data_IF_406576261577
#
_entry.id   IF_406576261577
#
_cell.length_a   1.000
_cell.length_b   1.000
_cell.length_c   1.000
_cell.angle_alpha   90.00
_cell.angle_beta   90.00
_cell.angle_gamma   90.00
#
_symmetry.space_group_name_H-M   'P 1'
#
loop_
_entity.id
_entity.type
_entity.pdbx_description
1 polymer ?
#
# COMPACT_ATOMS: atom_id res chain seq x y z
N UNK A 1 -12.18 1.19 19.53
CA UNK A 1 -11.68 2.00 18.93
C UNK A 1 -11.84 3.31 19.42
N UNK A 2 -11.34 4.60 20.44
CA UNK A 2 -12.04 5.47 19.64
C UNK A 2 -11.30 5.96 18.87
N UNK A 3 -11.70 7.25 18.17
CA UNK A 3 -11.40 7.87 16.50
C UNK A 3 -11.52 9.26 17.13
N UNK A 4 -10.77 10.26 16.99
CA UNK A 4 -11.21 11.74 16.82
C UNK A 4 -11.58 11.35 15.43
N UNK A 5 -12.37 12.87 14.93
CA UNK A 5 -13.46 13.01 13.63
C UNK A 5 -11.84 13.18 12.32
N UNK A 6 -10.49 13.14 12.43
CA UNK A 6 -9.92 13.38 11.26
C UNK A 6 -9.52 11.58 11.43
N UNK A 7 -10.24 10.57 11.87
CA UNK A 7 -9.24 9.33 12.17
C UNK A 7 -8.51 8.98 12.74
N UNK A 8 -7.38 9.87 13.38
CA UNK A 8 -6.83 9.67 14.71
C UNK A 8 -7.58 8.70 15.49
N UNK A 9 -6.76 7.52 16.04
CA UNK A 9 -7.59 6.59 16.41
C UNK A 9 -6.33 5.89 17.42
N UNK A 10 -6.96 5.22 18.68
CA UNK A 10 -6.35 4.60 19.47
C UNK A 10 -5.63 3.40 19.25
N UNK A 11 -4.43 3.23 19.12
CA UNK A 11 -3.71 1.64 19.05
C UNK A 11 -3.27 2.20 17.95
N UNK A 12 -3.21 0.55 16.88
CA UNK A 12 -2.48 0.27 15.47
C UNK A 12 -3.64 0.87 14.59
N UNK A 13 -4.56 0.86 14.40
CA UNK A 13 -5.83 1.20 13.66
C UNK A 13 -5.71 2.11 13.27
N UNK A 14 -5.79 2.40 11.67
CA UNK A 14 -5.83 4.03 11.28
C UNK A 14 -6.39 3.83 9.99
N UNK A 15 -7.57 4.43 9.40
CA UNK A 15 -7.90 5.25 8.30
C UNK A 15 -6.78 5.09 7.01
N UNK A 16 -7.58 4.79 5.51
CA UNK A 16 -6.70 5.18 4.37
C UNK A 16 -7.03 6.56 4.28
N UNK A 17 -5.85 7.49 3.70
CA UNK A 17 -6.01 8.69 2.80
C UNK A 17 -4.76 8.41 2.15
N UNK A 18 -6.04 9.45 0.74
CA UNK A 18 -5.67 9.41 -0.67
C UNK A 18 -5.04 7.87 -1.17
N UNK A 19 -5.55 6.88 -0.62
CA UNK A 19 -5.77 5.70 -1.27
C UNK A 19 -6.07 5.05 -2.24
N UNK A 20 -4.92 3.96 -2.91
CA UNK A 20 -5.72 3.26 -4.30
C UNK A 20 -5.78 1.75 -4.02
N UNK A 21 -6.36 1.18 -4.52
CA UNK A 21 -6.65 -0.26 -4.87
C UNK A 21 -7.10 -1.02 -4.13
N UNK A 22 -8.31 -0.45 -3.19
CA UNK A 22 -9.02 -1.00 -2.39
C UNK A 22 -10.21 -1.69 -3.00
N UNK A 23 -9.51 -3.07 -3.03
CA UNK A 23 -10.22 -4.39 -3.45
C UNK A 23 -10.59 -5.60 -2.97
N UNK A 24 -11.60 -6.23 -2.86
CA UNK A 24 -12.54 -7.12 -1.82
C UNK A 24 -12.16 -8.01 -2.47
N UNK A 25 -11.89 -8.71 -3.71
CA UNK A 25 -11.77 -9.72 -4.67
C UNK A 25 -10.40 -10.85 -4.60
N UNK A 26 -9.11 -9.60 -4.47
CA UNK A 26 -7.75 -10.28 -4.70
C UNK A 26 -7.42 -10.77 -3.15
N UNK A 27 -7.91 -10.48 -2.34
CA UNK A 27 -7.85 -11.00 -1.10
C UNK A 27 -8.08 -12.45 -0.66
N UNK A 28 -8.86 -12.78 -1.89
CA UNK A 28 -9.64 -14.37 -2.03
C UNK A 28 -10.10 -15.12 -1.02
N UNK A 29 -10.40 -14.16 0.06
CA UNK A 29 -10.71 -14.83 1.74
C UNK A 29 -11.96 -13.45 2.17
N UNK A 30 -12.72 -12.35 1.23
CA UNK A 30 -13.49 -11.22 1.74
C UNK A 30 -13.09 -10.27 2.18
N UNK A 31 -11.61 -10.24 2.75
CA UNK A 31 -10.98 -8.84 3.22
C UNK A 31 -10.53 -8.11 2.12
N UNK A 32 -10.55 -6.56 2.54
CA UNK A 32 -9.84 -5.78 1.85
C UNK A 32 -8.71 -5.60 2.16
N UNK A 33 -8.08 -5.22 1.04
CA UNK A 33 -6.88 -5.09 0.51
C UNK A 33 -6.72 -2.85 0.20
N UNK A 34 -5.68 -2.37 0.57
CA UNK A 34 -5.91 -1.46 0.10
C UNK A 34 -4.26 -0.60 -0.04
N UNK A 35 -3.95 0.09 -0.85
CA UNK A 35 -2.41 0.92 -0.54
C UNK A 35 -3.21 2.16 -0.25
N UNK A 36 -2.43 2.62 1.20
CA UNK A 36 -2.83 3.84 1.56
C UNK A 36 -1.54 4.54 1.87
N UNK A 37 -1.72 5.48 0.61
CA UNK A 37 -0.35 6.33 0.14
C UNK A 37 -0.48 7.00 1.18
N UNK A 38 -0.99 7.59 2.12
CA UNK A 38 -0.89 8.37 3.30
C UNK A 38 -0.45 9.90 3.18
N UNK A 39 -1.13 10.28 2.08
CA UNK A 39 -0.44 11.75 1.77
C UNK A 39 -1.96 12.74 3.24
N UNK A 40 -1.52 13.70 3.40
CA UNK A 40 -2.49 14.73 4.46
C UNK A 40 -3.05 13.79 5.46
N UNK A 41 -2.38 12.89 5.66
CA UNK A 41 -3.03 11.63 6.98
C UNK A 41 -3.49 12.52 8.22
N UNK A 42 -4.90 11.97 8.14
CA UNK A 42 -5.57 13.05 9.69
C UNK A 42 -6.02 14.58 9.03
N UNK A 43 -6.14 14.45 7.66
CA UNK A 43 -6.47 15.64 7.14
C UNK A 43 -5.51 17.11 7.79
N UNK A 44 -4.10 16.76 7.64
CA UNK A 44 -3.12 17.65 8.21
C UNK A 44 -1.84 17.33 7.65
N UNK A 45 -0.99 18.43 7.16
CA UNK A 45 0.15 18.55 7.00
C UNK A 45 1.35 18.27 7.98
N UNK A 46 2.13 17.01 7.51
CA UNK A 46 2.94 16.60 8.72
C UNK A 46 3.87 18.00 8.69
N UNK A 47 4.39 18.11 10.26
CA UNK A 47 5.77 19.29 10.25
C UNK A 47 7.00 19.31 9.40
N UNK A 48 6.83 18.04 8.78
CA UNK A 48 8.14 17.80 7.97
C UNK A 48 7.99 16.81 6.70
N UNK A 49 7.78 17.08 5.50
CA UNK A 49 7.99 15.82 4.59
C UNK A 49 7.85 14.50 4.82
N UNK A 50 9.33 14.38 5.19
CA UNK A 50 9.80 13.10 5.60
C UNK A 50 9.00 12.35 6.77
N UNK A 51 8.20 12.78 7.65
CA UNK A 51 6.93 12.19 8.71
C UNK A 51 5.78 11.69 7.77
N UNK A 52 5.50 11.85 6.64
CA UNK A 52 4.95 10.76 5.40
C UNK A 52 5.34 9.36 5.12
N UNK A 53 4.62 8.64 5.03
CA UNK A 53 4.61 7.41 5.18
C UNK A 53 3.13 6.63 4.25
N UNK A 54 3.65 5.77 3.77
CA UNK A 54 2.45 4.71 3.01
C UNK A 54 2.33 3.73 3.59
N UNK A 55 1.71 2.69 3.68
CA UNK A 55 0.94 1.66 4.26
C UNK A 55 0.37 0.41 2.96
N UNK A 56 0.23 -0.68 3.28
CA UNK A 56 -0.04 -1.77 2.67
C UNK A 56 -0.86 -1.95 3.89
N UNK A 57 -2.34 -2.37 3.97
CA UNK A 57 -3.07 -2.35 4.71
C UNK A 57 -4.07 -3.50 4.37
N UNK A 58 -4.45 -4.25 5.19
CA UNK A 58 -5.95 -5.26 5.09
C UNK A 58 -6.88 -5.41 6.21
N UNK A 59 -8.20 -5.02 6.10
CA UNK A 59 -9.49 -4.85 6.84
C UNK A 59 -10.08 -5.81 6.19
N UNK A 60 -10.51 -5.95 7.41
CA UNK A 60 -12.09 -7.26 7.55
C UNK A 60 -12.53 -6.41 8.25
N UNK A 61 -14.65 -6.35 7.14
CA UNK A 61 -15.66 -5.62 7.47
C UNK A 61 -16.38 -6.75 7.35
N UNK A 62 -17.24 -6.55 8.42
CA UNK A 62 -18.18 -7.35 8.98
C UNK A 62 -19.66 -6.12 8.20
N UNK A 63 -20.30 -6.48 7.74
CA UNK A 63 -21.57 -6.00 7.12
C UNK A 63 -22.68 -6.20 7.59
N UNK A 64 -22.85 -7.13 8.81
CA UNK A 64 -24.09 -7.20 9.57
C UNK A 64 -24.05 -6.54 10.87
N UNK A 65 -23.28 -6.63 11.59
CA UNK A 65 -22.77 -5.53 12.83
C UNK A 65 -22.20 -3.68 12.34
N UNK A 66 -21.96 -3.98 10.72
CA UNK A 66 -21.35 -2.31 10.29
C UNK A 66 -19.95 -2.52 11.39
N UNK A 67 -19.00 -3.23 11.18
CA UNK A 67 -17.80 -2.95 11.97
C UNK A 67 -16.49 -3.07 10.94
N UNK A 68 -15.71 -2.66 11.06
CA UNK A 68 -14.05 -3.28 10.21
C UNK A 68 -13.32 -3.34 11.43
N UNK A 69 -12.57 -4.01 10.87
CA UNK A 69 -10.95 -4.62 11.78
C UNK A 69 -10.00 -4.26 10.92
N UNK A 70 -8.93 -3.76 11.37
CA UNK A 70 -7.70 -3.88 10.45
C UNK A 70 -6.95 -5.21 10.71
N UNK A 71 -6.30 -6.16 10.01
CA UNK A 71 -5.62 -7.59 10.06
C UNK A 71 -4.46 -7.41 9.96
N UNK A 72 -4.07 -6.71 9.12
CA UNK A 72 -2.73 -6.59 8.62
C UNK A 72 -2.56 -5.25 8.01
N UNK A 73 -0.93 -4.74 8.43
CA UNK A 73 -0.60 -3.69 8.01
C UNK A 73 1.37 -3.69 7.52
N UNK A 74 1.57 -3.23 7.00
CA UNK A 74 3.25 -2.89 6.77
C UNK A 74 3.16 -1.35 5.97
N UNK A 75 4.71 -0.70 6.31
CA UNK A 75 5.35 -0.21 5.26
C UNK A 75 5.29 1.87 6.10
N UNK A 76 4.58 1.73 7.31
CA UNK A 76 4.36 2.92 8.38
C UNK A 76 6.19 2.70 9.27
N UNK A 77 6.70 1.66 9.42
CA UNK A 77 8.11 1.42 9.55
C UNK A 77 9.12 1.70 9.14
N UNK A 78 8.72 1.93 7.41
CA UNK A 78 9.76 1.88 6.27
C UNK A 78 9.84 3.50 5.82
N UNK A 79 9.22 4.37 6.52
CA UNK A 79 9.21 5.71 6.59
C UNK A 79 9.58 6.36 5.14
N UNK A 80 10.25 8.09 4.96
CA UNK A 80 9.61 8.35 3.57
C UNK A 80 10.97 7.56 2.76
N UNK A 81 11.07 6.28 2.85
CA UNK A 81 11.90 6.17 1.88
C UNK A 81 11.30 5.10 1.12
N UNK A 82 10.13 4.67 0.99
CA UNK A 82 9.03 4.04 0.67
C UNK A 82 7.71 4.79 0.46
N UNK A 83 7.63 5.62 1.09
CA UNK A 83 6.48 6.70 0.53
C UNK A 83 6.14 6.99 -0.74
N UNK A 84 4.72 7.07 -1.19
CA UNK A 84 4.67 6.39 -2.84
C UNK A 84 2.80 7.93 -2.35
N UNK A 85 3.17 8.96 -2.35
CA UNK A 85 2.26 9.79 -2.19
C UNK A 85 1.28 10.08 -3.09
N UNK A 86 1.06 9.48 -4.60
CA UNK A 86 0.27 9.20 -5.27
C UNK A 86 0.44 7.28 -5.96
N UNK A 87 -0.69 6.81 -6.50
CA UNK A 87 -0.67 5.83 -7.79
C UNK A 87 -0.90 4.55 -6.94
N UNK A 88 -0.07 3.40 -7.29
CA UNK A 88 0.31 2.41 -6.72
C UNK A 88 -1.07 0.95 -6.32
N UNK A 89 -0.28 0.28 -5.96
CA UNK A 89 -1.52 -1.19 -5.84
C UNK A 89 -0.88 -1.87 -4.62
N UNK A 90 -1.78 -2.52 -4.40
CA UNK A 90 -1.64 -3.90 -3.65
C UNK A 90 -2.40 -5.01 -4.00
N UNK A 91 -1.88 -6.04 -3.81
CA UNK A 91 -2.11 -7.65 -3.89
C UNK A 91 -2.12 -8.67 -3.47
N UNK A 92 -3.20 -9.43 -2.65
CA UNK A 92 -2.68 -10.61 -1.99
C UNK A 92 -2.32 -12.00 -3.03
N UNK A 93 -1.77 -12.43 -2.63
CA UNK A 93 -1.19 -13.82 -3.71
C UNK A 93 -1.44 -14.79 -3.12
N UNK A 94 -2.41 -15.03 -3.35
CA UNK A 94 -2.96 -17.00 -2.58
C UNK A 94 -1.91 -17.95 -3.01
N UNK A 95 -1.45 -18.43 -3.68
CA UNK A 95 -0.37 -19.16 -4.28
C UNK A 95 0.72 -19.33 -3.50
N UNK A 96 1.51 -18.27 -2.58
CA UNK A 96 2.91 -18.20 -1.87
C UNK A 96 2.48 -17.44 -0.28
N UNK A 97 1.23 -17.07 -0.06
CA UNK A 97 0.60 -16.11 1.02
C UNK A 97 1.40 -15.10 1.22
N UNK A 98 1.47 -14.47 0.33
CA UNK A 98 2.40 -13.23 0.37
C UNK A 98 1.16 -11.88 -0.37
N UNK A 99 2.08 -10.68 0.12
CA UNK A 99 1.31 -9.59 -0.08
C UNK A 99 2.20 -8.76 -1.15
N UNK A 100 1.29 -8.51 -2.42
CA UNK A 100 2.60 -8.14 -3.63
C UNK A 100 2.26 -6.93 -3.42
N UNK A 101 3.19 -5.84 -3.35
CA UNK A 101 2.58 -4.27 -3.66
C UNK A 101 3.44 -3.24 -4.70
N UNK A 102 2.86 -2.70 -5.16
CA UNK A 102 3.97 -1.52 -6.36
C UNK A 102 3.90 -0.19 -5.92
N UNK A 103 5.09 0.01 -5.03
CA UNK A 103 5.03 1.72 -4.84
C UNK A 103 5.47 2.60 -5.85
N UNK A 104 4.52 3.51 -6.45
CA UNK A 104 4.62 3.95 -8.08
C UNK A 104 5.24 5.28 -7.92
N UNK A 105 4.78 5.73 -6.85
CA UNK A 105 5.70 7.33 -6.92
C UNK A 105 7.09 7.40 -5.78
N UNK A 106 7.99 6.61 -5.16
CA UNK A 106 8.85 6.50 -4.28
C UNK A 106 10.00 7.60 -4.89
N UNK A 107 9.95 8.41 -3.50
CA UNK A 107 10.72 9.82 -3.92
C UNK A 107 10.39 10.33 -5.49
N UNK A 108 8.92 10.90 -5.59
CA UNK A 108 8.89 11.97 -6.72
C UNK A 108 8.88 13.19 -6.18
N UNK A 109 9.53 13.62 -5.10
CA UNK A 109 9.54 15.35 -4.97
C UNK A 109 11.22 15.47 -4.55
N UNK A 110 11.68 14.06 -5.10
CA UNK A 110 13.38 14.15 -5.23
C UNK A 110 13.72 14.35 -6.60
N UNK A 111 14.37 15.30 -6.91
CA UNK A 111 14.59 15.83 -8.02
C UNK A 111 15.81 14.96 -8.51
N UNK A 112 16.84 14.51 -7.45
CA UNK A 112 18.04 13.83 -8.27
C UNK A 112 18.09 12.40 -8.18
N UNK A 113 17.27 11.57 -7.22
CA UNK A 113 17.06 10.41 -7.34
C UNK A 113 16.10 10.18 -8.33
N UNK A 114 14.57 11.13 -9.03
CA UNK A 114 13.98 10.87 -9.92
C UNK A 114 12.75 9.94 -9.14
N UNK A 115 12.41 9.41 -9.84
CA UNK A 115 11.00 8.31 -9.69
C UNK A 115 10.86 7.11 -9.28
N UNK A 116 10.89 6.06 -8.52
CA UNK A 116 11.14 4.52 -8.42
C UNK A 116 9.65 4.31 -8.65
N UNK A 117 9.54 3.32 -9.33
CA UNK A 117 8.71 2.83 -8.78
C UNK A 117 8.96 1.10 -8.22
N UNK A 118 8.59 1.17 -7.05
CA UNK A 118 9.12 -0.19 -6.30
C UNK A 118 8.00 -1.47 -6.50
N UNK A 119 8.26 -2.66 -6.71
CA UNK A 119 7.78 -3.51 -6.44
C UNK A 119 7.91 -4.37 -5.22
N UNK A 120 6.86 -4.72 -4.33
CA UNK A 120 7.72 -5.59 -3.47
C UNK A 120 6.38 -6.85 -3.25
N UNK A 121 7.29 -8.05 -2.58
CA UNK A 121 6.26 -8.97 -2.21
C UNK A 121 6.71 -9.68 -1.11
N UNK A 122 6.01 -9.91 0.17
CA UNK A 122 6.27 -9.40 1.55
C UNK A 122 5.46 -11.14 1.78
N UNK A 123 5.98 -11.72 3.06
CA UNK A 123 5.09 -12.91 3.61
C UNK A 123 3.67 -12.51 4.56
N UNK A 124 3.07 -13.03 4.29
CA UNK A 124 1.84 -12.39 5.20
C UNK A 124 2.17 -12.63 6.28
N UNK A 125 2.53 -13.68 6.97
CA UNK A 125 2.68 -14.37 8.39
C UNK A 125 3.85 -13.11 9.22
N UNK A 126 4.75 -13.54 8.34
CA UNK A 126 6.32 -13.02 8.85
C UNK A 126 6.41 -11.95 8.86
N UNK A 127 6.01 -10.92 7.60
CA UNK A 127 6.16 -9.78 7.09
C UNK A 127 7.99 -9.30 6.02
N UNK A 128 7.90 -10.47 5.90
CA UNK A 128 9.67 -11.07 5.84
C UNK A 128 9.34 -10.03 4.59
N UNK A 129 10.28 -9.09 4.34
CA UNK A 129 10.55 -9.01 2.67
C UNK A 129 11.46 -10.07 1.76
N UNK A 130 9.80 -10.85 1.07
CA UNK A 130 10.60 -11.49 -0.16
C UNK A 130 11.32 -11.40 -1.80
N UNK A 131 11.07 -10.09 -1.90
CA UNK A 131 11.41 -9.63 -3.21
C UNK A 131 11.08 -8.05 -3.08
N UNK A 132 11.72 -7.66 -3.84
CA UNK A 132 12.24 -5.92 -3.95
C UNK A 132 13.05 -5.77 -5.41
N UNK A 133 12.10 -5.30 -6.30
CA UNK A 133 12.48 -4.65 -7.51
C UNK A 133 12.31 -3.18 -7.83
N UNK A 134 13.29 -2.31 -7.92
CA UNK A 134 12.75 -1.22 -8.17
C UNK A 134 13.45 -0.65 -10.00
N UNK A 135 12.38 -0.20 -10.05
CA UNK A 135 12.06 0.59 -11.13
C UNK A 135 12.35 1.64 -11.99
N UNK A 136 13.21 2.53 -12.04
CA UNK A 136 13.88 4.00 -12.31
C UNK A 136 12.86 4.18 -13.73
N UNK A 137 12.31 5.51 -13.54
CA UNK A 137 12.46 6.38 -15.19
C UNK A 137 13.43 6.64 -15.69
N UNK A 138 13.24 6.56 -17.28
CA UNK A 138 14.55 7.30 -17.94
C UNK A 138 13.93 8.99 -17.68
N UNK A 139 13.21 9.79 -17.63
CA UNK A 139 12.84 10.95 -17.10
C UNK A 139 12.77 11.84 -15.41
N UNK A 140 13.10 12.73 -14.78
CA UNK A 140 12.92 12.68 -13.57
C UNK A 140 11.65 13.41 -13.38
N UNK A 141 11.40 13.04 -12.30
CA UNK A 141 9.70 13.27 -11.72
C UNK A 141 8.47 12.73 -12.62
N UNK A 142 8.82 11.70 -13.33
CA UNK A 142 7.70 11.19 -13.85
C UNK A 142 6.66 9.95 -12.81
N UNK A 143 6.14 9.70 -12.56
CA UNK A 143 5.39 8.94 -11.94
C UNK A 143 4.96 7.49 -12.66
N UNK A 144 5.21 6.46 -11.57
CA UNK A 144 4.80 5.42 -12.89
C UNK A 144 3.34 5.11 -12.20
N UNK A 145 2.53 4.07 -12.22
CA UNK A 145 1.01 3.85 -12.50
C UNK A 145 0.57 2.35 -11.38
N UNK A 146 1.11 1.74 -12.12
CA UNK A 146 0.54 0.02 -11.36
C UNK A 146 1.04 -0.70 -11.85
N UNK A 147 1.53 -2.11 -11.01
CA UNK A 147 2.05 -3.07 -11.43
C UNK A 147 1.17 -4.26 -11.07
N UNK A 148 1.40 -5.68 -11.90
CA UNK A 148 0.57 -6.42 -11.97
C UNK A 148 2.04 -7.95 -12.25
N UNK A 149 1.37 -9.25 -11.15
CA UNK A 149 1.98 -10.18 -11.07
C UNK A 149 0.90 -11.07 -12.29
N UNK A 150 1.55 -11.39 -13.36
CA UNK A 150 1.31 -12.21 -14.46
C UNK A 150 1.76 -13.95 -14.25
N UNK A 151 0.79 -14.82 -14.80
CA UNK A 151 1.31 -16.34 -14.41
C UNK A 151 0.82 -15.98 -16.26
N UNK A 152 2.54 -16.80 -16.75
CA UNK A 152 2.00 -17.01 -18.09
C UNK A 152 1.32 -18.65 -18.83
N UNK A 153 0.85 -19.15 -17.65
CA UNK A 153 -0.02 -20.46 -17.73
C UNK A 153 -1.23 -20.14 -17.74
N UNK A 154 -1.96 -18.99 -17.38
CA UNK A 154 -2.70 -18.57 -17.57
C UNK A 154 -3.22 -17.15 -18.58
N UNK A 155 -1.80 -16.89 -19.40
CA UNK A 155 -1.83 -16.11 -19.98
C UNK A 155 -2.89 -15.79 -21.44
N UNK A 156 -3.01 -17.33 -21.56
CA UNK A 156 -3.73 -17.83 -23.07
C UNK A 156 -4.49 -19.02 -22.91
N UNK A 157 -5.43 -19.46 -21.67
CA UNK A 157 -6.38 -20.01 -21.29
C UNK A 157 -7.63 -18.82 -22.07
N UNK A 158 -8.17 -19.99 -22.71
CA UNK A 158 -9.91 -19.75 -23.70
C UNK A 158 -10.87 -19.99 -22.40
#
# INVERSE_FOLDING_TARGET
INCTPNGECEGDFDFTYTQHAAWPSHSGRGNLTVFDNGQIRHYDQPALPEMNYSRIVEYKIDPKTMTVQQTWAVGKEKGHDWFAPITSNVEWMKDKDTMMAFWGSVGIFNQKIGTIGRISEMDYNTKELKVQIDVNNDKPAATHYQAHVFDPAHSFSR
#
